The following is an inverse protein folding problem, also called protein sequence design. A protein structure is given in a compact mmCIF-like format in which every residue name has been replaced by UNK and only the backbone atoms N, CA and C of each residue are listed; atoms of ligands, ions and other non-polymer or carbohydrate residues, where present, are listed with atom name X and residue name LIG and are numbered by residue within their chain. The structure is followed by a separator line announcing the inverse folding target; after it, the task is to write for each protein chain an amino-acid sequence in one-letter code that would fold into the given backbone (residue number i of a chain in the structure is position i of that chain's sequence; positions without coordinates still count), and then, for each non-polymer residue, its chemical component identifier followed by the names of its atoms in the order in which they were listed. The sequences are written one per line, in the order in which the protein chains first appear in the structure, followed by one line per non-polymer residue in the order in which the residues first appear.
data_IF_165720296248
#
_entry.id   IF_165720296248
#
_cell.length_a   1.000
_cell.length_b   1.000
_cell.length_c   1.000
_cell.angle_alpha   90.00
_cell.angle_beta   90.00
_cell.angle_gamma   90.00
#
_symmetry.space_group_name_H-M   'P 1'
#
loop_
_entity.id
_entity.type
_entity.pdbx_description
1 polymer ?
#
# COMPACT_ATOMS: atom_id res chain seq x y z
N UNK A 1 -18.06 0.79 -5.92
CA UNK A 1 -17.65 1.31 -5.12
C UNK A 1 -16.62 0.76 -3.76
N UNK A 2 -17.90 -0.76 -3.57
CA UNK A 2 -17.19 -1.65 -2.52
C UNK A 2 -15.42 -1.95 -2.64
N UNK A 3 -15.06 -2.02 -3.85
CA UNK A 3 -13.73 -2.61 -4.44
C UNK A 3 -12.47 -1.49 -3.70
N UNK A 4 -12.60 0.17 -3.20
CA UNK A 4 -12.35 1.05 -2.72
C UNK A 4 -11.91 0.96 -1.60
N UNK A 5 -13.61 0.42 -0.70
CA UNK A 5 -13.71 0.98 -0.08
C UNK A 5 -13.14 -0.96 0.90
N UNK A 6 -12.63 -1.74 0.05
CA UNK A 6 -12.01 -2.94 0.69
C UNK A 6 -10.45 -2.73 1.02
N UNK A 7 -9.96 -2.10 0.27
CA UNK A 7 -8.37 -1.34 0.25
C UNK A 7 -8.43 -0.63 1.20
N UNK A 8 -9.27 0.36 1.29
CA UNK A 8 -9.02 1.41 2.74
C UNK A 8 -9.82 0.86 4.34
N UNK A 9 -10.36 -0.39 4.02
CA UNK A 9 -10.41 -0.97 5.21
C UNK A 9 -9.41 -1.59 5.66
N UNK A 10 -8.78 -2.47 5.01
CA UNK A 10 -7.73 -3.24 4.82
C UNK A 10 -6.67 -2.77 5.67
N UNK A 11 -6.41 -1.80 4.80
CA UNK A 11 -5.11 -0.48 5.57
C UNK A 11 -5.16 -0.09 6.70
N UNK A 12 -6.42 0.07 7.00
CA UNK A 12 -6.97 0.44 8.79
C UNK A 12 -6.92 -0.57 9.62
N UNK A 13 -6.81 -1.92 9.29
CA UNK A 13 -7.15 -2.95 10.43
C UNK A 13 -5.26 -3.00 10.14
N UNK A 14 -4.65 -3.06 9.09
CA UNK A 14 -3.22 -3.20 9.88
C UNK A 14 -2.35 -2.39 10.41
N UNK A 15 -3.18 -1.04 10.32
CA UNK A 15 -2.39 0.00 11.33
C UNK A 15 -3.15 -0.09 12.70
N UNK A 16 -3.80 -1.41 12.82
CA UNK A 16 -3.94 -1.20 14.22
C UNK A 16 -3.56 -2.44 14.56
N UNK A 17 -3.12 -3.20 14.13
CA UNK A 17 -2.21 -4.70 14.76
C UNK A 17 -0.33 -4.18 14.99
N UNK A 18 -0.45 -3.04 14.34
CA UNK A 18 0.96 -2.85 14.16
C UNK A 18 1.77 -2.21 16.14
N UNK A 19 0.48 -1.91 16.96
CA UNK A 19 1.00 -1.74 18.15
C UNK A 19 1.46 -3.00 18.91
N UNK A 20 0.69 -4.19 18.34
CA UNK A 20 1.80 -5.55 18.28
C UNK A 20 3.21 -5.98 17.88
N UNK A 21 3.36 -5.50 17.03
CA UNK A 21 4.68 -5.98 15.86
C UNK A 21 5.72 -4.92 16.50
N UNK A 22 5.60 -3.40 17.03
CA UNK A 22 6.15 -2.58 17.78
C UNK A 22 6.73 -3.10 19.16
N UNK A 23 5.68 -3.79 19.67
CA UNK A 23 6.30 -4.40 21.20
C UNK A 23 7.20 -5.68 21.21
N UNK A 24 6.65 -6.51 19.70
CA UNK A 24 7.71 -7.73 19.60
C UNK A 24 9.19 -7.03 19.16
N UNK A 25 9.04 -6.13 18.51
CA UNK A 25 10.41 -5.18 18.03
C UNK A 25 11.72 -4.63 19.40
N UNK A 26 10.78 -4.21 19.73
CA UNK A 26 11.31 -4.11 21.15
C UNK A 26 12.22 -5.27 21.71
N UNK A 27 11.16 -6.58 22.42
CA UNK A 27 11.42 -7.52 22.76
C UNK A 27 12.92 -8.33 22.17
N UNK A 28 12.66 -8.38 20.29
CA UNK A 28 13.30 -9.52 19.82
C UNK A 28 14.80 -8.31 19.39
N UNK A 29 14.90 -7.01 19.50
CA UNK A 29 15.86 -6.44 18.42
C UNK A 29 16.48 -5.45 19.25
N UNK A 30 16.15 -4.84 20.81
CA UNK A 30 16.92 -4.29 21.72
C UNK A 30 18.44 -4.92 22.21
N UNK A 31 19.07 -4.01 21.50
CA UNK A 31 20.67 -4.71 21.83
C UNK A 31 21.23 -5.53 20.66
N UNK A 32 20.53 -5.06 19.66
CA UNK A 32 20.69 -5.67 18.19
C UNK A 32 21.94 -4.89 17.04
N UNK A 33 22.96 -5.03 17.24
CA UNK A 33 24.05 -4.22 16.52
C UNK A 33 24.30 -3.21 17.20
N UNK A 34 23.86 -3.30 18.52
CA UNK A 34 23.94 -2.48 19.59
C UNK A 34 23.10 -0.64 19.20
N UNK A 35 22.02 -1.54 19.12
CA UNK A 35 21.70 -0.16 18.62
C UNK A 35 19.97 -0.38 19.44
N UNK A 36 19.11 0.74 20.46
CA UNK A 36 18.07 0.83 20.82
C UNK A 36 16.88 0.20 20.10
N UNK A 37 15.92 -0.93 20.48
CA UNK A 37 14.88 -1.32 19.75
C UNK A 37 14.18 -0.23 19.72
N UNK A 38 14.04 1.07 19.43
CA UNK A 38 13.24 2.48 19.04
C UNK A 38 13.48 2.40 17.56
N UNK A 39 14.75 2.33 17.41
CA UNK A 39 15.51 2.06 16.00
C UNK A 39 15.23 1.70 15.05
N UNK A 40 15.11 0.43 15.12
CA UNK A 40 14.35 -0.59 14.35
C UNK A 40 12.90 -0.61 14.36
N UNK A 41 12.44 0.10 14.90
CA UNK A 41 10.82 0.48 14.12
C UNK A 41 10.77 1.62 13.69
N UNK A 42 11.64 2.17 13.50
CA UNK A 42 11.77 3.42 12.00
C UNK A 42 11.81 2.91 10.85
N UNK A 43 13.58 2.36 10.93
CA UNK A 43 13.98 1.24 9.88
C UNK A 43 12.91 0.39 9.14
N UNK A 44 12.21 -0.50 10.21
CA UNK A 44 11.24 -1.37 9.53
C UNK A 44 10.06 -0.58 8.85
N UNK A 45 9.94 0.69 9.58
CA UNK A 45 8.49 1.13 8.91
C UNK A 45 8.99 1.83 7.65
N UNK A 46 10.32 2.33 7.31
CA UNK A 46 10.56 3.25 6.32
C UNK A 46 10.88 1.77 5.23
N UNK A 47 11.16 0.83 5.51
CA UNK A 47 11.30 -0.44 4.62
C UNK A 47 9.87 -0.72 4.17
N UNK A 48 8.49 -0.94 4.98
CA UNK A 48 7.62 -1.34 4.30
C UNK A 48 6.99 -0.17 3.46
N UNK A 49 7.46 1.16 4.05
CA UNK A 49 6.84 2.02 3.57
C UNK A 49 7.20 2.20 1.96
N UNK A 50 8.86 2.08 2.03
CA UNK A 50 9.24 2.05 0.47
C UNK A 50 8.77 1.04 -0.40
N UNK A 51 8.09 0.18 0.00
CA UNK A 51 7.42 -1.15 -0.12
C UNK A 51 6.25 -0.82 -1.16
N UNK A 52 5.47 -0.01 -0.04
CA UNK A 52 4.42 0.39 -0.50
C UNK A 52 4.23 1.50 -1.77
N UNK A 53 5.35 2.08 -1.35
CA UNK A 53 5.08 3.18 -2.04
C UNK A 53 5.54 2.90 -3.65
N UNK A 54 6.23 1.89 -3.70
CA UNK A 54 6.55 1.37 -5.38
C UNK A 54 4.93 0.19 -5.81
N UNK A 55 4.56 -0.07 -4.59
CA UNK A 55 3.53 -0.97 -5.14
C UNK A 55 2.25 0.37 -5.51
N UNK A 56 1.92 1.10 -4.60
CA UNK A 56 1.49 2.22 -4.82
C UNK A 56 1.20 3.09 -6.32
N UNK A 57 2.80 3.19 -6.34
CA UNK A 57 3.14 3.74 -7.51
C UNK A 57 2.67 2.90 -9.03
N UNK A 58 2.89 1.54 -9.08
CA UNK A 58 2.47 0.90 -10.11
C UNK A 58 0.96 0.27 -9.74
N UNK A 59 0.43 0.51 -8.90
CA UNK A 59 -1.24 0.13 -8.53
C UNK A 59 -1.93 1.14 -9.50
N UNK A 60 -1.25 2.67 -9.32
CA UNK A 60 -2.37 3.92 -9.97
C UNK A 60 -2.43 3.57 -11.73
N UNK A 61 -2.69 2.97 -12.02
CA UNK A 61 -3.15 2.46 -13.61
C UNK A 61 -3.45 4.52 -14.05
N UNK A 62 -2.73 4.63 -14.91
CA UNK A 62 -2.65 6.36 -15.21
C UNK A 62 -4.07 6.73 -16.02
N UNK A 63 -4.13 8.02 -16.43
CA UNK A 63 -5.15 8.85 -17.57
C UNK A 63 -5.85 7.53 -18.21
N UNK A 64 -7.16 7.61 -18.41
CA UNK A 64 -8.11 6.71 -19.15
C UNK A 64 -7.64 7.03 -20.68
N UNK A 65 -6.87 7.99 -21.22
CA UNK A 65 -6.34 7.87 -22.50
C UNK A 65 -4.89 7.08 -22.60
N UNK A 66 -4.08 6.99 -22.00
CA UNK A 66 -3.14 6.68 -21.61
C UNK A 66 -3.14 5.04 -20.74
N UNK A 67 -4.12 4.08 -20.67
CA UNK A 67 -3.94 3.38 -19.60
C UNK A 67 -2.87 2.16 -19.84
N UNK A 68 -2.12 2.33 -19.27
CA UNK A 68 -1.33 1.17 -18.71
C UNK A 68 -1.23 0.48 -17.43
N UNK A 69 -2.32 -0.20 -17.85
CA UNK A 69 -3.09 -0.74 -16.44
C UNK A 69 -2.77 -2.27 -16.42
N UNK A 70 -2.05 -2.75 -15.41
CA UNK A 70 -1.73 -4.14 -14.87
C UNK A 70 -3.11 -4.72 -14.74
N UNK A 71 -3.67 -4.18 -13.76
CA UNK A 71 -5.73 -4.51 -13.17
C UNK A 71 -6.56 -4.57 -13.94
N UNK A 72 -6.36 -3.60 -15.76
CA UNK A 72 -7.72 -3.47 -16.08
C UNK A 72 -7.35 -4.31 -17.71
N UNK A 73 -8.58 -5.35 -18.12
CA UNK A 73 -8.65 -5.87 -19.92
C UNK A 73 -9.00 -4.61 -20.32
N UNK A 74 -8.78 -4.72 -21.54
CA UNK A 74 -8.47 -3.78 -22.58
C UNK A 74 -10.32 -3.67 -23.20
N UNK A 75 -11.73 -4.60 -22.88
CA UNK A 75 -12.37 -4.67 -22.60
C UNK A 75 -13.04 -3.64 -21.31
N UNK A 76 -12.46 -3.41 -20.17
CA UNK A 76 -12.89 -2.89 -19.21
C UNK A 76 -12.40 -1.55 -19.25
N UNK A 77 -11.20 -0.90 -20.22
CA UNK A 77 -10.71 -0.17 -20.56
C UNK A 77 -11.64 1.11 -21.58
N UNK A 78 -11.91 -0.34 -22.44
CA UNK A 78 -13.04 0.50 -23.74
C UNK A 78 -14.17 1.11 -23.11
N UNK A 79 -15.03 0.15 -22.09
CA UNK A 79 -16.28 0.16 -21.08
C UNK A 79 -15.80 1.63 -20.33
N UNK A 80 -14.69 1.93 -19.67
CA UNK A 80 -14.57 3.23 -19.27
C UNK A 80 -14.30 4.02 -19.56
N UNK A 81 -13.54 4.20 -20.66
CA UNK A 81 -13.68 5.42 -22.01
C UNK A 81 -14.86 5.63 -22.70
N UNK A 82 -15.85 5.23 -22.48
CA UNK A 82 -17.51 4.89 -22.91
C UNK A 82 -18.12 6.04 -21.98
N UNK A 83 -18.29 5.74 -21.13
CA UNK A 83 -18.65 6.09 -19.41
C UNK A 83 -18.34 7.39 -19.25
N UNK A 84 -16.71 7.84 -19.97
CA UNK A 84 -16.15 9.31 -18.76
C UNK A 84 -16.69 10.25 -20.83
N UNK A 85 -17.16 9.57 -22.04
CA UNK A 85 -17.00 10.62 -22.65
C UNK A 85 -18.70 10.44 -22.35
N UNK A 86 -19.64 9.80 -22.22
CA UNK A 86 -20.79 10.18 -21.73
C UNK A 86 -21.39 11.26 -20.84
N UNK A 87 -20.54 12.15 -20.59
CA UNK A 87 -20.58 13.11 -19.29
C UNK A 87 -19.90 14.30 -19.95
#
# INVERSE_FOLDING_TARGET
MVRRSAFYNFGQYIGLSSGGIQSAVFTSLDGVNGMSGWRWNFIIDEIISVVAGIIGFYSLSGDPHNCYSIFLTDDEIRLARKRVSEK
#
